data_IF_412413626980
#
_entry.id   IF_412413626980
#
_cell.length_a   1.000
_cell.length_b   1.000
_cell.length_c   1.000
_cell.angle_alpha   90.00
_cell.angle_beta   90.00
_cell.angle_gamma   90.00
#
_symmetry.space_group_name_H-M   'P 1'
#
loop_
_entity.id
_entity.type
_entity.pdbx_description
1 polymer ?
#
# COMPACT_ATOMS: atom_id res chain seq x y z
N UNK A 1 -4.93 13.96 8.61
CA UNK A 1 -4.88 13.11 7.28
C UNK A 1 -4.95 11.71 7.66
N UNK A 2 -5.79 11.00 7.19
CA UNK A 2 -6.21 9.66 7.70
C UNK A 2 -5.62 8.76 6.77
N UNK A 3 -4.92 7.68 7.54
CA UNK A 3 -4.14 6.22 7.42
C UNK A 3 -5.28 5.31 7.18
N UNK A 4 -4.63 4.66 6.11
CA UNK A 4 -5.72 3.31 5.21
C UNK A 4 -4.78 2.38 4.88
N UNK A 5 -4.74 1.44 5.64
CA UNK A 5 -4.24 -0.31 5.74
C UNK A 5 -5.49 -0.44 4.77
N UNK A 6 -4.79 -1.54 3.45
CA UNK A 6 -5.42 -2.40 2.57
C UNK A 6 -5.30 -3.51 2.95
N UNK A 7 -4.02 -4.07 3.37
CA UNK A 7 -3.63 -5.26 3.26
C UNK A 7 -5.02 -5.84 4.93
N UNK A 8 -5.49 -6.72 4.65
CA UNK A 8 -5.90 -6.80 5.56
C UNK A 8 -6.26 -9.07 5.98
N UNK A 9 -5.76 -9.39 4.92
CA UNK A 9 -5.61 -11.06 4.56
C UNK A 9 -3.93 -11.21 5.03
N UNK A 10 -2.97 -10.01 5.15
CA UNK A 10 -1.97 -10.92 5.15
C UNK A 10 -1.26 -10.23 6.35
N UNK A 11 -0.73 -10.97 7.62
CA UNK A 11 -0.03 -10.23 8.83
C UNK A 11 1.20 -9.19 8.43
N UNK A 12 2.18 -10.19 7.67
CA UNK A 12 3.58 -9.58 6.93
C UNK A 12 3.34 -8.51 5.82
N UNK A 13 2.04 -8.48 5.53
CA UNK A 13 1.21 -7.02 4.65
C UNK A 13 0.98 -6.01 5.56
N UNK A 14 0.27 -6.47 6.81
CA UNK A 14 -0.16 -4.99 7.32
C UNK A 14 0.76 -4.33 8.36
N UNK A 15 2.14 -5.31 8.77
CA UNK A 15 3.03 -4.87 9.66
C UNK A 15 3.60 -4.00 8.03
N UNK A 16 3.82 -4.04 7.10
CA UNK A 16 4.33 -3.57 6.01
C UNK A 16 4.03 -2.17 5.51
N UNK A 17 2.44 -2.57 5.31
CA UNK A 17 1.85 -1.45 5.42
C UNK A 17 1.96 -0.24 6.49
N UNK A 18 1.86 -0.41 7.78
CA UNK A 18 1.78 0.33 8.78
C UNK A 18 3.34 1.14 8.78
N UNK A 19 4.26 0.35 8.85
CA UNK A 19 5.65 1.08 8.49
C UNK A 19 5.55 1.72 7.32
N UNK A 20 5.29 1.38 5.91
CA UNK A 20 5.19 2.29 4.92
C UNK A 20 4.72 3.81 5.39
N UNK A 21 3.12 3.68 5.81
CA UNK A 21 2.46 4.74 6.00
C UNK A 21 3.16 5.76 6.96
N UNK A 22 3.46 5.19 8.63
CA UNK A 22 4.46 6.14 9.06
C UNK A 22 5.39 6.81 8.49
N UNK A 23 6.44 5.82 8.00
CA UNK A 23 7.84 6.79 6.83
C UNK A 23 7.05 8.01 6.07
N UNK A 24 5.96 7.26 5.50
CA UNK A 24 5.16 8.26 4.32
C UNK A 24 4.82 9.55 4.76
N UNK A 25 4.25 9.43 6.41
CA UNK A 25 4.22 10.69 6.86
C UNK A 25 4.83 11.34 7.58
N UNK A 26 5.96 10.60 7.92
CA UNK A 26 7.52 11.50 8.15
C UNK A 26 7.81 12.13 6.94
N UNK A 27 7.68 11.93 6.10
CA UNK A 27 8.70 12.57 5.01
C UNK A 27 7.81 13.51 4.22
N UNK A 28 6.41 13.63 4.80
CA UNK A 28 5.08 14.35 3.52
C UNK A 28 4.32 15.18 4.47
N UNK A 29 4.22 14.52 5.81
CA UNK A 29 3.03 15.39 7.20
C UNK A 29 1.95 15.05 6.50
N UNK A 30 1.13 16.22 7.07
CA UNK A 30 -0.62 15.71 7.13
C UNK A 30 -0.88 16.68 5.41
N UNK A 31 0.07 17.30 4.70
CA UNK A 31 0.10 18.09 3.27
C UNK A 31 0.83 17.78 2.95
N UNK A 32 0.67 15.99 2.11
CA UNK A 32 1.54 15.50 1.12
C UNK A 32 0.65 16.07 -0.10
N UNK A 33 1.21 15.81 -1.59
CA UNK A 33 0.90 16.69 -2.98
C UNK A 33 -0.23 14.91 -3.03
N UNK A 34 -1.47 15.68 -3.62
CA UNK A 34 -2.92 15.09 -3.80
C UNK A 34 -2.13 13.95 -5.19
N UNK A 35 -2.72 13.01 -5.07
CA UNK A 35 -2.74 11.97 -6.29
C UNK A 35 -1.03 11.67 -6.87
N UNK A 36 -0.51 11.78 -5.47
CA UNK A 36 0.91 11.38 -6.19
C UNK A 36 1.30 9.84 -5.24
N UNK A 37 1.49 8.59 -6.42
CA UNK A 37 2.17 7.37 -5.71
C UNK A 37 3.39 7.50 -5.59
N UNK A 38 3.75 6.55 -4.78
CA UNK A 38 4.75 6.42 -4.01
C UNK A 38 4.97 4.80 -3.84
N UNK A 39 6.32 4.05 -4.17
CA UNK A 39 6.42 2.82 -3.98
C UNK A 39 7.12 2.64 -3.02
N UNK A 40 7.41 1.74 -1.69
CA UNK A 40 8.23 1.95 -0.50
C UNK A 40 8.71 0.25 -0.70
N UNK A 41 9.82 -0.26 -0.22
CA UNK A 41 10.16 -1.62 -0.27
C UNK A 41 10.47 -1.71 1.46
N UNK A 42 9.80 -2.50 1.86
CA UNK A 42 9.62 -2.26 3.40
C UNK A 42 10.35 -3.94 3.45
N UNK A 43 11.30 -4.28 4.54
CA UNK A 43 11.80 -5.56 4.99
C UNK A 43 11.24 -6.09 6.40
N UNK A 44 10.59 -6.91 5.73
CA UNK A 44 9.27 -7.24 7.31
C UNK A 44 9.51 -9.13 7.64
N UNK A 45 10.36 -9.09 9.03
CA UNK A 45 11.01 -10.43 9.10
C UNK A 45 11.56 -11.15 7.80
N UNK A 46 12.47 -10.67 7.43
CA UNK A 46 13.37 -11.41 6.28
C UNK A 46 12.94 -11.52 4.46
N UNK A 47 11.72 -10.76 4.69
CA UNK A 47 10.57 -10.95 3.28
C UNK A 47 10.45 -9.30 2.58
N UNK A 48 11.39 -9.09 1.84
CA UNK A 48 11.38 -7.89 0.62
C UNK A 48 9.52 -7.53 0.33
N UNK A 49 8.81 -6.72 0.86
CA UNK A 49 7.55 -6.30 0.91
C UNK A 49 7.44 -4.87 0.01
N UNK A 50 6.80 -4.45 -1.36
CA UNK A 50 6.85 -3.92 -2.27
C UNK A 50 5.56 -3.61 -1.16
N UNK A 51 5.48 -1.68 -1.08
CA UNK A 51 4.38 -1.05 -0.69
C UNK A 51 4.18 0.05 -1.42
N UNK A 52 3.10 0.17 -2.12
CA UNK A 52 2.42 1.16 -2.68
C UNK A 52 1.79 2.35 -2.12
N UNK A 53 1.86 3.43 -1.56
CA UNK A 53 0.91 4.49 -0.62
C UNK A 53 0.57 5.63 -1.85
N UNK A 54 -0.88 5.42 -1.90
CA UNK A 54 -0.93 6.57 -2.66
C UNK A 54 -2.21 7.49 -2.06
N UNK A 55 -1.69 8.88 -2.38
CA UNK A 55 -2.46 10.09 -1.82
C UNK A 55 -3.75 11.00 -1.98
N UNK A 56 -4.76 10.06 -1.74
CA UNK A 56 -6.00 10.36 -1.80
C UNK A 56 -6.48 12.11 -0.80
N UNK A 57 -7.14 12.75 -1.53
CA UNK A 57 -7.68 13.95 -1.30
C UNK A 57 -7.25 14.76 0.31
N UNK A 58 -8.35 13.16 1.28
CA UNK A 58 -7.83 13.26 2.89
C UNK A 58 -7.57 12.31 3.34
N UNK A 59 -6.37 11.00 2.03
CA UNK A 59 -6.35 9.92 3.13
C UNK A 59 -4.56 9.33 2.21
N UNK A 60 -4.41 8.49 3.24
CA UNK A 60 -3.22 8.10 2.58
C UNK A 60 -3.28 6.90 2.65
N UNK A 61 -3.26 5.79 1.55
CA UNK A 61 -3.91 4.30 1.38
C UNK A 61 -2.60 3.45 0.75
N UNK A 62 -2.30 2.73 1.96
CA UNK A 62 -1.18 1.86 1.46
C UNK A 62 -1.85 0.46 1.19
N UNK A 63 -0.89 -0.19 -0.04
CA UNK A 63 -1.32 -1.09 -1.00
C UNK A 63 -0.44 -1.96 -0.67
N UNK A 64 -0.13 -2.80 0.13
CA UNK A 64 1.00 -4.01 0.34
C UNK A 64 0.99 -5.21 -1.08
N UNK A 65 2.04 -5.17 -2.05
CA UNK A 65 1.94 -5.84 -3.39
C UNK A 65 2.32 -7.13 -2.83
N UNK A 66 1.72 -7.87 -2.33
CA UNK A 66 2.80 -9.11 -1.61
C UNK A 66 2.84 -10.43 -2.87
N UNK A 67 1.10 -10.49 -3.36
CA UNK A 67 0.89 -11.57 -4.13
C UNK A 67 0.60 -11.15 -5.77
N UNK A 68 0.64 -12.36 -6.33
CA UNK A 68 0.15 -11.78 -7.77
C UNK A 68 -1.68 -11.31 -7.73
N UNK A 69 -1.53 -10.05 -8.87
CA UNK A 69 -3.09 -9.44 -9.20
C UNK A 69 -3.77 -10.22 -9.01
N UNK A 70 -4.65 -10.75 -8.57
CA UNK A 70 -5.90 -11.89 -8.75
C UNK A 70 -6.77 -10.69 -9.61
N UNK A 71 -6.36 -11.07 -10.98
CA UNK A 71 -7.23 -10.72 -12.31
C UNK A 71 -8.88 -11.28 -12.22
N UNK A 72 -9.93 -10.53 -12.15
CA UNK A 72 -11.16 -10.67 -11.79
C UNK A 72 -11.71 -10.54 -13.38
N UNK A 73 -11.23 -9.96 -14.09
CA UNK A 73 -11.78 -9.88 -15.73
C UNK A 73 -10.58 -9.95 -16.72
N UNK A 74 -10.42 -11.74 -16.83
CA UNK A 74 -9.16 -12.06 -17.77
C UNK A 74 -10.26 -11.96 -19.11
N UNK A 75 -10.03 -11.07 -20.16
CA UNK A 75 -10.32 -11.90 -21.74
C UNK A 75 -10.59 -13.19 -21.99
N UNK A 76 -11.78 -13.73 -22.24
CA UNK A 76 -11.65 -15.28 -22.44
C UNK A 76 -12.76 -15.76 -21.39
N UNK A 77 -12.93 -15.40 -20.07
CA UNK A 77 -13.59 -15.86 -19.19
C UNK A 77 -15.28 -15.99 -19.65
N UNK A 78 -15.18 -17.45 -19.89
CA UNK A 78 -16.78 -17.95 -19.85
C UNK A 78 -17.42 -18.74 -19.08
N UNK A 79 -18.61 -17.87 -18.53
CA UNK A 79 -19.46 -17.89 -17.58
C UNK A 79 -19.89 -19.53 -17.19
#
# INVERSE_FOLDING_TARGET
MRLINRSKQSPLGRQACDAALAKHVELYGEYGRQKMKRTYTVIVQGSKITVEVVNRHCSYVATAMNCARRLRNLPGQVS
#
